data_IF_923893224931
#
_entry.id   IF_923893224931
#
_cell.length_a   1.000
_cell.length_b   1.000
_cell.length_c   1.000
_cell.angle_alpha   90.00
_cell.angle_beta   90.00
_cell.angle_gamma   90.00
#
_symmetry.space_group_name_H-M   'P 1'
#
loop_
_entity.id
_entity.type
_entity.pdbx_description
1 polymer ?
#
# COMPACT_ATOMS: atom_id res chain seq x y z
N UNK A 1 20.12 12.08 0.75
CA UNK A 1 20.57 13.25 1.35
C UNK A 1 19.36 14.35 2.15
N UNK A 2 18.37 14.41 1.40
CA UNK A 2 16.96 14.39 2.02
C UNK A 2 15.67 13.23 2.29
N UNK A 3 15.08 12.90 3.48
CA UNK A 3 13.97 12.38 3.64
C UNK A 3 12.59 13.33 3.99
N UNK A 4 11.89 13.52 2.69
CA UNK A 4 10.42 13.98 3.19
C UNK A 4 9.20 12.65 3.44
N UNK A 5 9.00 13.00 4.88
CA UNK A 5 7.93 12.13 5.18
C UNK A 5 6.67 13.00 5.49
N UNK A 6 5.63 12.55 4.51
CA UNK A 6 4.35 13.24 4.60
C UNK A 6 3.45 12.30 4.79
N UNK A 7 2.41 12.49 5.91
CA UNK A 7 1.34 11.47 6.49
C UNK A 7 1.62 10.56 6.76
N UNK A 8 2.60 10.38 7.52
CA UNK A 8 2.73 8.80 8.22
C UNK A 8 3.63 9.12 9.66
N UNK A 9 3.10 8.45 10.58
CA UNK A 9 3.91 8.40 11.66
C UNK A 9 4.80 7.17 12.11
N UNK A 10 5.51 7.20 11.02
CA UNK A 10 6.74 6.16 10.64
C UNK A 10 7.63 5.68 12.32
N UNK A 11 7.21 6.36 12.98
CA UNK A 11 7.88 6.24 14.23
C UNK A 11 7.02 4.83 15.04
N UNK A 12 5.49 4.96 15.05
CA UNK A 12 4.95 4.28 15.25
C UNK A 12 4.42 3.06 14.99
N UNK A 13 4.94 3.23 13.26
CA UNK A 13 3.96 2.63 12.65
C UNK A 13 4.87 1.52 11.83
N UNK A 14 6.16 1.93 11.69
CA UNK A 14 7.44 1.39 10.87
C UNK A 14 8.31 1.47 11.78
N UNK A 15 8.34 1.01 13.37
CA UNK A 15 10.04 1.38 13.86
C UNK A 15 10.99 1.00 13.03
N UNK A 16 11.07 -0.07 12.55
CA UNK A 16 12.69 -0.35 11.75
C UNK A 16 13.07 0.64 10.75
N UNK A 17 11.55 1.28 10.11
CA UNK A 17 12.31 2.19 8.84
C UNK A 17 12.52 3.72 9.74
N UNK A 18 11.51 3.80 10.48
CA UNK A 18 12.28 5.25 11.63
C UNK A 18 13.58 5.32 11.99
N UNK A 19 14.00 3.90 12.46
CA UNK A 19 15.45 3.66 13.05
C UNK A 19 16.54 4.11 12.10
N UNK A 20 16.17 3.18 11.09
CA UNK A 20 16.98 3.65 9.35
C UNK A 20 17.06 5.49 9.13
N UNK A 21 15.83 6.09 9.30
CA UNK A 21 15.74 7.70 9.31
C UNK A 21 16.42 8.45 9.70
N UNK A 22 16.47 7.61 11.45
CA UNK A 22 17.09 8.45 12.15
C UNK A 22 18.58 8.16 12.24
N UNK A 23 18.76 6.99 11.79
CA UNK A 23 20.68 6.96 11.57
C UNK A 23 20.87 7.36 10.41
N UNK A 24 20.35 7.78 9.33
CA UNK A 24 20.31 8.97 8.31
C UNK A 24 20.55 10.34 8.42
N UNK A 25 19.70 10.70 9.33
CA UNK A 25 19.50 11.98 9.95
C UNK A 25 20.88 12.37 10.66
N UNK A 26 21.60 11.36 11.41
CA UNK A 26 22.55 11.35 12.45
C UNK A 26 23.80 11.34 11.85
N UNK A 27 23.71 10.71 10.41
CA UNK A 27 24.66 10.84 9.33
C UNK A 27 24.77 12.09 8.79
N UNK A 28 23.69 12.77 8.82
CA UNK A 28 24.01 14.15 8.42
C UNK A 28 22.86 14.89 7.05
N UNK A 29 21.86 13.82 6.91
CA UNK A 29 20.81 14.31 6.15
C UNK A 29 19.18 14.79 6.75
N UNK A 30 18.94 15.81 6.04
CA UNK A 30 18.23 16.26 6.32
C UNK A 30 16.54 15.88 6.18
N UNK A 31 15.65 16.26 7.52
CA UNK A 31 14.22 15.38 7.50
C UNK A 31 13.38 16.57 7.31
N UNK A 32 12.17 16.50 6.14
CA UNK A 32 10.88 17.07 6.57
C UNK A 32 10.33 15.89 7.31
N UNK A 33 9.53 16.78 7.57
CA UNK A 33 8.03 16.23 8.34
C UNK A 33 7.21 16.84 8.31
N UNK A 34 5.98 16.48 7.02
CA UNK A 34 4.73 16.67 6.58
C UNK A 34 3.81 15.94 7.73
N UNK A 35 3.33 16.66 8.87
CA UNK A 35 2.18 16.23 9.65
C UNK A 35 1.37 16.90 10.47
N UNK A 36 0.26 17.13 10.68
CA UNK A 36 -0.11 18.40 11.33
C UNK A 36 -0.35 17.46 13.10
N UNK A 37 0.39 16.68 13.51
CA UNK A 37 1.02 16.11 14.76
C UNK A 37 2.39 15.94 15.43
N UNK A 38 2.52 16.14 16.26
CA UNK A 38 4.01 16.01 16.77
C UNK A 38 4.51 14.75 16.96
N UNK A 39 4.79 14.23 16.01
CA UNK A 39 5.23 12.69 15.84
C UNK A 39 6.21 12.55 16.39
N UNK A 40 6.76 11.23 16.80
CA UNK A 40 8.24 10.57 16.96
C UNK A 40 9.04 11.44 16.42
N UNK A 41 9.16 11.20 15.04
CA UNK A 41 10.18 11.63 13.91
C UNK A 41 10.30 13.33 13.91
N UNK A 42 9.68 14.29 14.06
CA UNK A 42 9.46 15.64 14.60
C UNK A 42 10.78 16.16 15.42
N UNK A 43 11.26 15.63 16.55
CA UNK A 43 12.25 15.46 17.29
C UNK A 43 13.74 15.54 16.34
N UNK A 44 13.50 14.95 15.16
CA UNK A 44 15.08 14.92 14.43
C UNK A 44 14.41 15.49 12.96
N UNK A 45 13.52 16.54 13.01
CA UNK A 45 13.31 16.88 11.51
C UNK A 45 14.06 18.43 11.54
N UNK A 46 14.78 18.16 10.55
CA UNK A 46 15.40 20.11 10.03
C UNK A 46 14.17 20.78 9.87
N UNK A 47 12.96 20.35 9.52
CA UNK A 47 11.48 20.92 9.25
C UNK A 47 10.46 19.82 9.44
N UNK A 48 9.21 20.79 10.20
CA UNK A 48 8.00 20.52 10.86
C UNK A 48 7.36 21.07 10.26
N UNK A 49 6.13 20.66 8.84
CA UNK A 49 5.39 20.97 8.62
C UNK A 49 3.77 20.74 8.71
N UNK A 50 3.65 21.45 9.56
CA UNK A 50 2.14 21.35 10.37
C UNK A 50 0.97 21.63 9.99
N UNK A 51 0.76 21.17 8.18
CA UNK A 51 -0.33 21.67 7.65
C UNK A 51 -1.69 21.35 8.12
N UNK A 52 -2.77 22.14 7.85
CA UNK A 52 -4.38 21.58 8.32
C UNK A 52 -4.53 20.14 7.78
N UNK A 53 -5.18 18.97 8.16
CA UNK A 53 -5.50 17.85 7.58
C UNK A 53 -6.48 17.97 6.72
N UNK A 54 -5.95 17.10 5.01
CA UNK A 54 -6.97 17.57 4.38
C UNK A 54 -6.38 18.75 2.91
N UNK A 55 -5.41 19.28 3.61
CA UNK A 55 -4.52 20.37 2.56
C UNK A 55 -2.96 20.05 2.16
N UNK A 56 -3.03 18.82 1.91
CA UNK A 56 -1.81 17.80 1.43
C UNK A 56 -1.71 17.97 0.07
N UNK A 57 -2.53 18.08 -0.36
CA UNK A 57 -2.41 18.21 -2.18
C UNK A 57 -2.11 19.65 -2.71
N UNK A 58 -2.43 20.90 -1.56
CA UNK A 58 -2.59 22.45 -1.91
C UNK A 58 -0.86 22.53 -1.41
N UNK A 59 -0.19 21.90 0.25
CA UNK A 59 1.14 22.24 0.04
C UNK A 59 2.16 21.20 -0.31
N UNK A 60 2.36 20.35 -1.59
CA UNK A 60 2.89 19.84 -2.51
C UNK A 60 2.45 20.58 -3.82
N UNK A 61 1.47 20.71 -4.06
CA UNK A 61 1.39 21.55 -5.58
C UNK A 61 1.87 22.92 -5.44
N UNK A 62 1.90 23.65 -4.24
CA UNK A 62 2.55 24.87 -4.24
C UNK A 62 3.92 24.83 -3.96
N UNK A 63 4.64 23.61 -3.43
CA UNK A 63 6.20 23.73 -3.61
C UNK A 63 6.80 23.31 -4.72
N UNK A 64 5.63 22.70 -5.47
CA UNK A 64 6.13 22.67 -7.23
C UNK A 64 6.13 23.57 -7.58
N UNK A 65 4.69 24.38 -7.66
CA UNK A 65 5.12 25.48 -8.15
C UNK A 65 6.41 26.61 -8.16
N UNK A 66 6.48 26.58 -6.54
CA UNK A 66 8.16 27.62 -5.94
C UNK A 66 9.28 27.19 -6.88
N UNK A 67 9.59 25.32 -6.75
CA UNK A 67 10.43 25.01 -7.32
C UNK A 67 10.58 25.60 -9.08
N UNK A 68 9.14 25.68 -9.50
CA UNK A 68 9.15 25.90 -11.04
C UNK A 68 9.45 27.51 -11.17
N UNK A 69 8.90 28.22 -10.41
CA UNK A 69 9.16 29.38 -10.30
C UNK A 69 10.61 30.35 -10.08
N UNK A 70 11.31 29.22 -9.11
CA UNK A 70 13.06 29.29 -8.96
C UNK A 70 13.44 28.50 -9.78
N UNK A 71 13.41 27.95 -11.05
CA UNK A 71 13.77 27.42 -11.48
C UNK A 71 14.70 25.80 -11.16
N UNK A 72 14.36 25.37 -10.27
CA UNK A 72 15.14 24.33 -9.66
C UNK A 72 14.29 22.96 -10.01
N UNK A 73 13.49 23.08 -11.19
CA UNK A 73 13.18 21.79 -11.58
C UNK A 73 14.60 21.14 -12.29
N UNK A 74 14.51 19.79 -12.46
CA UNK A 74 15.23 18.38 -13.38
C UNK A 74 14.93 18.64 -14.87
N UNK A 75 14.91 19.73 -15.65
CA UNK A 75 14.35 20.17 -17.35
C UNK A 75 15.23 18.66 -18.08
N UNK A 76 16.28 18.22 -17.76
CA UNK A 76 16.79 17.03 -18.38
C UNK A 76 15.97 15.28 -17.93
N UNK A 77 15.54 15.39 -16.48
CA UNK A 77 14.82 14.32 -16.47
C UNK A 77 13.29 14.61 -16.80
N UNK A 78 12.62 15.53 -16.96
CA UNK A 78 11.46 16.39 -17.40
C UNK A 78 10.99 15.94 -18.72
N UNK A 79 12.63 16.53 -19.61
CA UNK A 79 12.23 16.03 -21.47
C UNK A 79 12.54 14.81 -21.90
N UNK A 80 13.57 13.99 -20.94
CA UNK A 80 13.89 12.88 -21.26
C UNK A 80 12.99 11.60 -21.05
N UNK A 81 12.39 11.71 -19.66
CA UNK A 81 11.42 10.72 -18.86
C UNK A 81 10.00 10.89 -18.30
N UNK A 82 9.25 11.62 -18.84
CA UNK A 82 8.34 12.00 -18.59
C UNK A 82 7.27 12.69 -19.99
N UNK A 83 6.37 13.04 -19.59
CA UNK A 83 4.64 13.34 -20.46
C UNK A 83 3.87 14.43 -20.04
N UNK A 84 3.22 15.36 -20.20
CA UNK A 84 2.00 16.37 -19.69
C UNK A 84 2.48 17.25 -18.91
N UNK A 85 3.76 17.38 -19.20
CA UNK A 85 4.69 18.33 -18.41
C UNK A 85 3.94 19.69 -18.31
N UNK A 86 3.20 20.54 -19.30
CA UNK A 86 2.78 21.83 -20.33
C UNK A 86 1.72 22.28 -19.13
N UNK A 87 1.03 20.82 -19.58
CA UNK A 87 -1.03 20.58 -18.71
C UNK A 87 -0.40 20.67 -17.31
N UNK A 88 0.42 20.46 -16.90
CA UNK A 88 0.53 20.07 -15.07
C UNK A 88 0.77 21.69 -14.85
N UNK A 89 1.84 22.52 -15.31
CA UNK A 89 2.04 23.80 -15.00
C UNK A 89 0.63 24.22 -15.31
N UNK A 90 0.57 24.37 -16.25
CA UNK A 90 -0.38 25.40 -16.27
C UNK A 90 -1.87 24.98 -15.18
N UNK A 91 -2.25 23.44 -14.49
CA UNK A 91 -2.41 23.38 -13.53
C UNK A 91 -2.25 23.92 -12.37
N UNK A 92 -0.97 24.49 -12.02
CA UNK A 92 -0.44 25.20 -10.83
C UNK A 92 -0.61 26.37 -10.87
N UNK A 93 -1.54 27.47 -11.50
CA UNK A 93 -2.21 28.50 -11.34
C UNK A 93 -2.95 29.13 -9.83
N UNK A 94 -3.77 28.10 -9.55
CA UNK A 94 -4.39 28.41 -8.21
C UNK A 94 -3.24 28.16 -7.09
N UNK A 95 -2.22 27.46 -7.04
CA UNK A 95 -1.67 27.43 -5.77
C UNK A 95 -0.47 28.67 -5.13
N UNK A 96 -0.82 29.69 -5.42
CA UNK A 96 -0.13 30.51 -5.03
C UNK A 96 0.26 30.81 -3.20
N UNK A 97 1.83 31.10 -2.87
CA UNK A 97 1.87 31.09 -1.88
C UNK A 97 1.45 31.88 -0.85
N UNK A 98 0.62 33.00 -0.78
CA UNK A 98 -0.15 33.29 0.13
C UNK A 98 -1.79 32.58 0.25
N UNK A 99 -1.50 31.45 -0.77
CA UNK A 99 -3.24 31.06 -0.59
C UNK A 99 -2.93 29.87 -0.29
N UNK A 100 -1.82 29.08 -0.30
CA UNK A 100 -1.27 27.51 0.26
C UNK A 100 -0.89 28.30 1.91
N UNK A 101 -0.58 29.38 2.69
CA UNK A 101 -0.04 29.71 3.74
C UNK A 101 -1.79 29.94 4.36
N UNK A 102 -2.41 30.63 3.97
CA UNK A 102 -4.04 30.39 4.45
C UNK A 102 -4.65 29.43 4.59
N UNK A 103 -4.89 28.27 3.53
CA UNK A 103 -5.50 27.41 3.21
C UNK A 103 -4.86 26.04 4.32
N UNK A 104 -3.46 25.84 4.14
CA UNK A 104 -2.97 24.63 5.46
C UNK A 104 -2.60 25.52 6.31
N UNK A 105 -2.21 26.41 6.81
CA UNK A 105 -2.05 27.39 7.90
C UNK A 105 -0.07 27.06 8.29
N UNK A 106 -0.14 26.30 7.38
CA UNK A 106 2.12 26.39 7.41
C UNK A 106 2.36 28.09 6.73
N UNK A 107 3.44 28.92 7.44
CA UNK A 107 4.12 29.87 6.93
C UNK A 107 4.24 29.51 5.81
N UNK A 108 4.48 30.57 5.27
CA UNK A 108 4.92 30.83 3.35
C UNK A 108 6.19 30.11 3.62
N UNK A 109 7.39 30.89 4.76
CA UNK A 109 8.56 30.80 4.71
C UNK A 109 9.46 29.47 4.52
N UNK A 110 8.16 28.57 5.06
CA UNK A 110 8.71 27.12 5.67
C UNK A 110 7.94 26.60 4.25
N UNK A 111 7.08 26.58 3.63
CA UNK A 111 6.84 25.63 2.19
C UNK A 111 7.87 26.63 1.39
N UNK A 112 8.53 27.83 1.40
CA UNK A 112 9.57 27.87 0.34
C UNK A 112 11.29 27.12 0.89
N UNK A 113 10.76 27.12 1.74
CA UNK A 113 12.28 26.43 2.86
C UNK A 113 12.09 24.79 2.30
N UNK A 114 11.15 24.21 2.25
CA UNK A 114 10.59 23.24 2.42
C UNK A 114 11.05 22.35 0.46
N UNK A 115 10.67 23.25 0.00
CA UNK A 115 10.38 23.20 -1.55
C UNK A 115 11.90 23.16 -1.97
N UNK A 116 12.83 24.14 -1.63
CA UNK A 116 14.46 24.45 -1.72
C UNK A 116 15.23 23.72 -1.41
N UNK A 117 15.09 22.70 0.43
CA UNK A 117 15.16 21.52 0.66
C UNK A 117 15.36 20.24 -0.21
N UNK A 118 14.08 20.09 -0.89
CA UNK A 118 13.91 18.91 -1.18
C UNK A 118 14.20 18.77 -2.86
N UNK A 119 14.02 20.10 -3.59
CA UNK A 119 14.61 20.15 -4.98
C UNK A 119 15.85 20.16 -5.17
N UNK A 120 17.16 20.95 -3.81
CA UNK A 120 18.31 21.31 -4.35
C UNK A 120 19.15 20.06 -3.84
N UNK A 121 18.67 18.74 -3.14
CA UNK A 121 19.21 17.69 -2.98
C UNK A 121 19.95 16.83 -3.92
N UNK A 122 20.55 16.45 -3.95
CA UNK A 122 21.47 15.30 -4.62
C UNK A 122 20.61 14.14 -4.88
N UNK A 123 19.98 13.53 -3.74
CA UNK A 123 19.00 12.27 -3.83
C UNK A 123 18.33 12.58 -2.61
N UNK A 124 16.99 12.74 -3.03
CA UNK A 124 15.75 13.11 -1.91
C UNK A 124 14.57 11.71 -2.19
N UNK A 125 14.34 11.29 -1.07
CA UNK A 125 13.65 10.16 -0.66
C UNK A 125 12.20 10.57 -0.30
N UNK A 126 10.89 10.51 -1.22
CA UNK A 126 9.79 10.85 -0.52
C UNK A 126 9.39 9.59 0.11
N UNK A 127 8.45 9.54 1.37
CA UNK A 127 7.73 8.87 1.99
C UNK A 127 6.61 9.09 2.29
N UNK A 128 5.93 8.28 2.80
CA UNK A 128 3.95 8.35 2.94
C UNK A 128 3.30 7.34 3.12
N UNK A 129 2.02 7.59 4.00
CA UNK A 129 1.15 6.63 4.27
C UNK A 129 -0.42 7.39 4.29
N UNK A 130 -0.80 7.01 5.27
CA UNK A 130 -2.72 6.69 5.41
C UNK A 130 -2.65 7.79 5.39
N UNK A 131 -2.13 9.07 5.93
CA UNK A 131 -2.26 10.56 5.72
C UNK A 131 -2.51 11.32 4.52
N UNK A 132 -1.53 10.74 3.37
CA UNK A 132 -2.19 10.83 2.23
C UNK A 132 -3.27 10.23 1.26
N UNK A 133 -3.52 8.79 1.84
CA UNK A 133 -4.00 7.89 1.15
C UNK A 133 -5.62 8.02 1.62
N UNK A 134 -5.55 8.22 3.35
CA UNK A 134 -6.93 7.96 3.60
C UNK A 134 -7.69 9.16 3.24
N UNK A 135 -7.87 9.90 2.35
CA UNK A 135 -8.54 11.47 1.87
C UNK A 135 -9.76 11.16 1.33
N UNK A 136 -10.66 11.88 0.43
CA UNK A 136 -11.53 12.17 -0.54
C UNK A 136 -10.66 12.58 -1.62
N UNK A 137 -9.43 12.98 -1.89
CA UNK A 137 -8.76 13.46 -2.56
C UNK A 137 -7.25 11.86 -2.23
N UNK A 138 -7.49 11.04 -2.29
CA UNK A 138 -6.66 9.97 -1.99
C UNK A 138 -5.28 10.31 -3.30
N UNK A 139 -6.62 9.94 -3.89
CA UNK A 139 -5.69 9.81 -5.23
C UNK A 139 -4.77 10.77 -6.02
N UNK A 140 -5.57 12.22 -6.11
CA UNK A 140 -4.91 13.30 -5.81
C UNK A 140 -3.62 13.81 -5.22
N UNK A 141 -3.30 13.95 -4.30
CA UNK A 141 -2.65 13.44 -3.27
C UNK A 141 -1.27 12.79 -3.44
N UNK A 142 -1.60 11.37 -4.35
CA UNK A 142 -0.40 10.49 -4.34
C UNK A 142 -0.40 10.59 -5.86
N UNK A 143 -1.58 11.34 -7.26
CA UNK A 143 -0.49 12.04 -7.64
C UNK A 143 0.49 13.00 -7.33
N UNK A 144 0.20 14.08 -6.35
CA UNK A 144 0.88 15.01 -6.23
C UNK A 144 2.36 14.82 -5.60
N UNK A 145 1.99 13.71 -5.11
CA UNK A 145 3.59 12.95 -4.50
C UNK A 145 4.73 12.17 -5.56
N UNK A 146 3.68 11.69 -6.28
CA UNK A 146 4.96 11.35 -7.51
C UNK A 146 5.10 12.66 -8.85
N UNK A 147 4.19 13.58 -8.92
CA UNK A 147 4.40 14.97 -9.67
C UNK A 147 5.77 15.42 -9.38
N UNK A 148 5.75 15.92 -7.53
CA UNK A 148 6.81 16.39 -7.33
C UNK A 148 8.44 15.56 -7.43
N UNK A 149 8.27 13.80 -7.16
CA UNK A 149 9.38 13.12 -7.46
C UNK A 149 9.66 13.18 -9.03
N UNK A 150 8.83 13.73 -10.21
CA UNK A 150 9.05 13.67 -10.97
C UNK A 150 9.76 15.11 -11.37
N UNK A 151 9.70 16.16 -10.79
CA UNK A 151 9.76 17.29 -11.56
C UNK A 151 11.39 17.60 -10.75
N UNK A 152 11.77 17.02 -9.98
CA UNK A 152 13.05 16.85 -9.55
C UNK A 152 13.97 16.20 -9.83
N UNK A 153 13.62 15.35 -10.65
CA UNK A 153 14.62 13.47 -10.94
C UNK A 153 14.82 13.26 -10.27
N UNK A 154 14.19 12.72 -8.84
CA UNK A 154 13.95 11.71 -7.64
C UNK A 154 13.03 10.42 -7.56
N UNK A 155 13.49 9.63 -8.72
CA UNK A 155 13.11 8.62 -10.02
C UNK A 155 14.00 7.62 -10.15
N UNK A 156 14.16 6.47 -10.14
CA UNK A 156 14.82 5.68 -11.05
C UNK A 156 16.66 5.69 -10.39
N UNK A 157 17.03 6.35 -9.52
CA UNK A 157 18.13 5.78 -8.84
C UNK A 157 18.30 5.87 -7.97
N UNK A 158 19.42 5.35 -6.71
CA UNK A 158 19.25 4.51 -5.68
C UNK A 158 19.21 5.91 -4.39
N UNK A 159 18.65 5.33 -3.20
CA UNK A 159 18.23 6.36 -2.21
C UNK A 159 17.10 7.67 -2.22
N UNK A 160 16.55 7.13 -3.67
CA UNK A 160 15.26 8.44 -3.57
C UNK A 160 14.43 7.82 -3.75
N UNK A 161 13.36 8.13 -4.55
CA UNK A 161 12.04 7.42 -4.88
C UNK A 161 10.76 8.06 -4.07
N UNK A 162 9.56 7.39 -4.81
CA UNK A 162 8.14 7.28 -3.73
C UNK A 162 8.11 6.50 -3.65
N UNK A 163 8.03 6.26 -1.87
CA UNK A 163 8.25 4.98 -1.14
C UNK A 163 6.54 5.01 0.03
N UNK A 164 5.32 4.17 -0.79
CA UNK A 164 4.46 4.24 0.12
C UNK A 164 5.28 3.32 1.39
N UNK A 165 4.62 3.57 2.40
CA UNK A 165 5.21 3.13 3.42
C UNK A 165 3.68 1.75 3.63
N UNK A 166 3.74 0.61 3.24
CA UNK A 166 2.78 -0.14 3.29
C UNK A 166 2.38 -0.78 4.88
N UNK A 167 1.05 -0.83 5.27
CA UNK A 167 0.59 -1.26 6.41
C UNK A 167 1.30 -2.51 7.55
N UNK A 168 0.15 -3.80 6.68
CA UNK A 168 0.36 -4.73 6.56
C UNK A 168 1.52 -5.72 6.33
N UNK A 169 1.92 -6.87 6.94
CA UNK A 169 3.29 -7.65 6.42
C UNK A 169 3.43 -7.77 5.11
N UNK A 170 1.99 -8.17 4.53
CA UNK A 170 2.01 -8.97 2.98
C UNK A 170 0.61 -8.54 2.56
N UNK A 171 0.58 -6.94 2.89
CA UNK A 171 -0.06 -6.40 1.99
C UNK A 171 0.21 -6.24 0.65
N UNK A 172 1.59 -6.14 0.30
CA UNK A 172 2.32 -5.67 -1.11
C UNK A 172 1.69 -7.35 -1.32
N UNK A 173 2.24 -8.18 -0.86
CA UNK A 173 2.62 -9.95 -1.55
C UNK A 173 1.15 -9.99 -1.78
N UNK A 174 -0.19 -10.18 -0.80
CA UNK A 174 -1.75 -9.97 -1.11
C UNK A 174 -1.88 -9.68 -2.40
N UNK A 175 -1.64 -8.11 -2.68
CA UNK A 175 -2.15 -7.47 -4.03
C UNK A 175 -0.91 -8.07 -5.07
N UNK A 176 0.44 -8.53 -4.41
CA UNK A 176 1.23 -9.07 -6.08
C UNK A 176 0.50 -10.03 -6.51
N UNK A 177 -0.35 -11.28 -5.72
CA UNK A 177 -0.74 -12.09 -5.74
C UNK A 177 -1.75 -12.22 -6.72
N UNK A 178 -2.56 -11.49 -6.51
CA UNK A 178 -3.76 -10.84 -7.57
C UNK A 178 -5.13 -11.01 -6.29
N UNK A 179 -4.27 -10.68 -5.49
CA UNK A 179 -5.67 -9.92 -4.11
C UNK A 179 -6.60 -8.44 -4.25
N UNK A 180 -6.87 -8.45 -5.68
CA UNK A 180 -7.24 -7.01 -6.52
C UNK A 180 -8.56 -7.84 -6.91
N UNK A 181 -9.89 -6.75 -7.19
CA UNK A 181 -11.25 -7.86 -8.43
C UNK A 181 -10.63 -7.02 -9.95
N UNK A 182 -9.54 -6.75 -9.79
CA UNK A 182 -9.18 -6.41 -11.40
C UNK A 182 -7.88 -6.56 -11.84
N UNK A 183 -6.84 -7.44 -11.25
CA UNK A 183 -6.08 -8.69 -11.62
C UNK A 183 -5.26 -9.64 -11.01
N UNK A 184 -5.14 -10.38 -11.94
CA UNK A 184 -4.13 -11.35 -11.63
C UNK A 184 -2.65 -11.43 -11.56
N UNK A 185 -2.22 -12.81 -10.56
CA UNK A 185 -0.79 -12.28 -10.11
C UNK A 185 0.12 -11.35 -11.05
N UNK A 186 0.75 -10.40 -10.58
CA UNK A 186 1.39 -9.65 -11.24
C UNK A 186 1.00 -8.31 -11.75
N UNK A 187 -0.11 -7.84 -10.98
CA UNK A 187 -0.67 -6.94 -11.82
C UNK A 187 -0.89 -6.80 -12.99
N UNK A 188 -1.79 -7.77 -13.66
CA UNK A 188 -1.89 -8.05 -14.96
C UNK A 188 -3.69 -8.14 -14.79
N UNK A 189 -4.14 -7.41 -15.90
CA UNK A 189 -5.25 -7.25 -15.48
C UNK A 189 -6.39 -8.03 -16.00
N UNK A 190 -7.36 -8.26 -15.28
CA UNK A 190 -8.55 -9.24 -15.83
C UNK A 190 -9.28 -9.08 -17.01
N UNK A 191 -9.40 -7.98 -17.52
CA UNK A 191 -10.19 -7.45 -18.55
C UNK A 191 -8.99 -6.90 -19.90
N UNK A 192 -7.93 -7.67 -19.57
CA UNK A 192 -6.88 -7.90 -20.95
C UNK A 192 -6.99 -9.20 -21.78
N UNK A 193 -7.78 -9.21 -22.99
CA UNK A 193 -7.95 -10.79 -23.59
C UNK A 193 -6.75 -11.83 -23.43
N UNK A 194 -5.38 -11.21 -23.77
CA UNK A 194 -4.34 -11.98 -23.93
C UNK A 194 -3.78 -12.77 -22.27
N UNK A 195 -4.25 -11.93 -21.44
CA UNK A 195 -3.60 -11.61 -20.25
C UNK A 195 -5.08 -12.88 -20.02
N UNK A 196 -6.13 -13.00 -20.02
CA UNK A 196 -6.59 -14.00 -19.47
C UNK A 196 -6.77 -15.27 -19.72
N UNK A 197 -6.22 -15.16 -21.19
CA UNK A 197 -5.82 -16.70 -22.16
C UNK A 197 -4.59 -17.41 -21.27
N UNK A 198 -4.10 -16.28 -21.28
CA UNK A 198 -2.49 -17.02 -20.45
C UNK A 198 -2.65 -17.66 -19.27
N UNK A 199 -3.80 -17.00 -18.14
CA UNK A 199 -3.90 -17.82 -17.20
C UNK A 199 -5.02 -19.46 -17.37
N UNK A 200 -6.06 -18.98 -18.50
CA UNK A 200 -7.17 -20.35 -18.86
C UNK A 200 -6.23 -21.58 -19.23
N UNK A 201 -4.82 -21.11 -19.53
CA UNK A 201 -4.15 -22.27 -20.03
C UNK A 201 -3.23 -22.72 -19.23
N UNK A 202 -2.94 -21.94 -18.21
CA UNK A 202 -2.27 -22.38 -16.91
C UNK A 202 -3.27 -23.06 -16.38
N UNK A 203 -4.29 -22.82 -15.89
CA UNK A 203 -5.13 -23.48 -15.42
C UNK A 203 -6.08 -24.02 -15.68
N UNK A 204 -6.54 -24.43 -16.87
CA UNK A 204 -7.48 -25.73 -17.38
C UNK A 204 -8.35 -25.04 -17.29
N UNK A 205 -9.18 -23.77 -16.96
CA UNK A 205 -10.87 -23.62 -17.12
C UNK A 205 -10.52 -22.58 -17.46
N UNK A 206 -12.05 -21.71 -18.04
CA UNK A 206 -12.58 -20.35 -17.95
C UNK A 206 -12.85 -19.57 -17.21
N UNK A 207 -11.83 -18.55 -17.33
CA UNK A 207 -11.66 -17.33 -16.65
C UNK A 207 -12.95 -16.21 -17.03
N UNK A 208 -13.34 -15.52 -15.55
CA UNK A 208 -14.23 -14.24 -16.14
C UNK A 208 -13.25 -13.05 -16.42
N UNK A 209 -13.74 -12.02 -17.04
CA UNK A 209 -12.82 -11.40 -18.01
C UNK A 209 -13.76 -9.80 -16.82
N UNK A 210 -14.88 -10.11 -16.17
CA UNK A 210 -15.45 -8.83 -15.65
C UNK A 210 -14.26 -8.95 -14.33
N UNK A 211 -14.42 -7.26 -14.21
CA UNK A 211 -14.02 -6.64 -12.83
C UNK A 211 -14.68 -6.70 -11.84
N UNK A 212 -14.13 -7.82 -10.59
CA UNK A 212 -14.80 -8.05 -9.42
C UNK A 212 -14.91 -6.83 -8.96
N UNK A 213 -15.98 -7.44 -7.49
CA UNK A 213 -16.72 -6.08 -6.72
C UNK A 213 -15.37 -5.96 -5.94
N UNK A 214 -15.20 -4.05 -5.86
CA UNK A 214 -14.01 -3.98 -4.32
C UNK A 214 -14.61 -3.64 -2.94
N UNK A 215 -14.15 -4.11 -2.24
CA UNK A 215 -14.21 -4.52 -0.76
C UNK A 215 -15.43 -2.93 -0.44
N UNK A 216 -14.80 -2.05 -0.83
CA UNK A 216 -15.23 -0.92 -0.54
C UNK A 216 -17.11 -0.55 -0.85
N UNK A 217 -17.18 -1.35 -2.12
CA UNK A 217 -18.53 -1.47 -2.51
C UNK A 217 -19.32 -2.97 -2.05
N UNK A 218 -19.37 -3.62 -1.60
CA UNK A 218 -19.13 -4.94 -0.62
C UNK A 218 -20.72 -4.34 -0.11
N UNK A 219 -20.76 -3.17 1.03
CA UNK A 219 -21.49 -3.12 1.98
C UNK A 219 -22.57 -3.03 1.62
N UNK A 220 -22.85 -1.79 0.26
CA UNK A 220 -24.03 -1.41 0.02
C UNK A 220 -24.62 -2.95 -0.95
N UNK A 221 -23.67 -3.30 -1.63
CA UNK A 221 -24.21 -4.78 -2.56
C UNK A 221 -24.81 -6.03 -1.75
N UNK A 222 -24.20 -6.19 -0.17
CA UNK A 222 -25.20 -6.85 0.22
C UNK A 222 -26.39 -6.29 0.65
N UNK A 223 -26.21 -5.14 1.51
CA UNK A 223 -27.50 -4.52 1.82
C UNK A 223 -28.74 -4.42 1.00
N UNK A 224 -28.26 -3.83 -0.43
CA UNK A 224 -29.09 -4.14 -1.80
C UNK A 224 -29.19 -5.67 -2.00
N UNK A 225 -28.78 -6.55 -1.72
CA UNK A 225 -29.24 -8.29 -1.72
C UNK A 225 -28.38 -8.75 -2.97
N UNK A 226 -27.78 -7.93 -3.52
CA UNK A 226 -26.86 -8.34 -5.25
C UNK A 226 -25.63 -9.36 -4.60
N UNK A 227 -24.85 -8.82 -3.44
CA UNK A 227 -24.13 -9.89 -2.67
C UNK A 227 -24.70 -10.95 -1.87
N UNK A 228 -24.55 -12.46 -1.95
CA UNK A 228 -25.25 -13.12 -0.94
C UNK A 228 -24.93 -14.00 -0.13
N UNK A 229 -23.00 -14.11 -0.79
CA UNK A 229 -22.56 -15.05 0.18
C UNK A 229 -21.35 -14.44 0.03
N UNK A 230 -20.64 -14.20 1.64
CA UNK A 230 -19.27 -13.56 1.48
C UNK A 230 -18.38 -14.99 1.81
N UNK A 231 -16.82 -14.92 1.61
CA UNK A 231 -16.01 -15.53 2.55
C UNK A 231 -14.58 -14.44 3.10
N UNK A 232 -14.71 -14.50 3.77
CA UNK A 232 -13.40 -13.35 4.80
C UNK A 232 -12.67 -13.97 4.98
N UNK A 233 -11.39 -14.28 4.94
CA UNK A 233 -10.24 -15.01 5.05
C UNK A 233 -9.12 -14.04 5.99
N UNK A 234 -8.93 -13.99 7.20
CA UNK A 234 -7.71 -13.38 7.83
C UNK A 234 -8.16 -11.94 8.15
N UNK A 235 -9.20 -10.94 8.16
CA UNK A 235 -9.66 -9.64 7.99
C UNK A 235 -10.64 -9.97 8.81
N UNK A 236 -11.05 -8.93 10.02
CA UNK A 236 -12.00 -8.45 10.94
C UNK A 236 -12.81 -6.90 10.18
N UNK A 237 -13.55 -6.90 8.95
CA UNK A 237 -14.19 -5.56 8.73
C UNK A 237 -15.48 -5.15 9.59
N UNK A 238 -16.23 -5.97 10.62
CA UNK A 238 -16.90 -5.69 11.52
C UNK A 238 -16.60 -4.66 12.50
N UNK A 239 -15.04 -4.27 12.80
CA UNK A 239 -14.20 -3.35 13.46
C UNK A 239 -13.18 -3.01 12.50
N UNK A 240 -12.86 -3.35 11.45
CA UNK A 240 -11.59 -2.29 10.71
C UNK A 240 -12.03 -1.52 9.65
N UNK A 241 -13.86 -1.55 9.01
CA UNK A 241 -14.15 -0.44 8.38
C UNK A 241 -15.06 0.27 8.71
N UNK A 242 -15.14 1.69 8.07
CA UNK A 242 -16.22 3.03 8.36
C UNK A 242 -17.43 2.09 8.39
N UNK A 243 -18.20 3.37 9.35
CA UNK A 243 -18.96 2.87 10.31
C UNK A 243 -19.23 1.64 10.23
N UNK A 244 -18.87 1.03 11.77
CA UNK A 244 -19.65 -0.36 12.23
C UNK A 244 -20.77 -0.81 12.10
N UNK A 245 -21.92 0.15 12.25
CA UNK A 245 -23.25 -0.05 12.49
C UNK A 245 -23.59 0.07 10.84
N UNK A 246 -23.20 0.28 9.93
CA UNK A 246 -23.65 -0.36 9.11
C UNK A 246 -22.84 -1.12 8.04
N UNK A 247 -21.77 -1.65 8.54
CA UNK A 247 -21.45 -3.07 8.43
C UNK A 247 -21.55 -3.99 8.66
N UNK A 248 -21.89 -3.97 10.46
CA UNK A 248 -23.01 -5.23 11.23
C UNK A 248 -23.98 -5.65 10.48
N UNK A 249 -25.04 -4.06 10.07
CA UNK A 249 -26.04 -4.36 9.22
C UNK A 249 -26.03 -5.12 7.70
N UNK A 250 -24.63 -4.61 6.97
CA UNK A 250 -24.50 -5.74 5.65
C UNK A 250 -24.52 -6.80 6.35
N UNK A 251 -23.67 -7.33 7.30
CA UNK A 251 -23.20 -8.73 7.42
C UNK A 251 -24.74 -9.30 7.31
N UNK A 252 -25.54 -8.93 8.68
CA UNK A 252 -27.11 -9.79 8.61
C UNK A 252 -27.61 -9.93 7.40
N UNK A 253 -27.27 -9.04 5.80
CA UNK A 253 -28.55 -9.26 5.50
C UNK A 253 -27.87 -10.57 4.43
N UNK A 254 -26.66 -10.84 4.55
CA UNK A 254 -25.93 -12.25 3.97
C UNK A 254 -26.74 -13.48 3.68
N UNK A 255 -27.41 -13.98 2.80
CA UNK A 255 -27.66 -15.39 3.16
C UNK A 255 -26.49 -16.48 3.99
N UNK A 256 -25.43 -16.31 3.39
CA UNK A 256 -24.15 -16.92 4.15
C UNK A 256 -22.78 -16.13 3.95
N UNK A 257 -22.05 -16.46 5.39
CA UNK A 257 -21.03 -15.69 5.71
C UNK A 257 -19.84 -16.99 6.06
N UNK A 258 -19.10 -17.22 5.79
CA UNK A 258 -17.70 -17.96 6.09
C UNK A 258 -16.84 -16.98 6.18
N UNK A 259 -15.97 -17.36 7.31
CA UNK A 259 -15.05 -16.73 8.31
C UNK A 259 -13.84 -17.40 8.01
N UNK A 260 -12.99 -17.56 8.03
CA UNK A 260 -11.39 -17.94 8.92
C UNK A 260 -10.16 -17.09 8.81
N UNK A 261 -9.95 -17.40 10.44
CA UNK A 261 -9.41 -17.00 11.14
C UNK A 261 -8.33 -17.73 12.25
N UNK A 262 -7.62 -17.02 12.80
CA UNK A 262 -6.83 -17.65 14.21
C UNK A 262 -7.52 -17.48 15.14
N UNK A 263 -8.33 -16.14 15.43
CA UNK A 263 -9.17 -16.03 16.43
C UNK A 263 -10.51 -16.04 16.52
N UNK A 264 -11.33 -16.16 17.38
CA UNK A 264 -12.77 -15.56 17.17
C UNK A 264 -12.76 -13.92 17.41
N UNK A 265 -12.98 -13.61 15.93
CA UNK A 265 -12.70 -12.54 15.73
C UNK A 265 -14.52 -11.83 15.96
N UNK A 266 -14.86 -10.51 16.02
CA UNK A 266 -16.16 -9.54 15.94
C UNK A 266 -17.09 -9.87 14.15
N UNK A 267 -15.77 -10.03 13.56
CA UNK A 267 -16.29 -10.23 12.30
C UNK A 267 -16.96 -12.23 11.96
N UNK A 268 -15.68 -13.05 12.59
CA UNK A 268 -16.35 -14.38 13.14
C UNK A 268 -17.36 -14.68 13.89
N UNK A 269 -18.21 -13.74 14.88
CA UNK A 269 -18.90 -14.14 15.93
C UNK A 269 -20.47 -14.05 15.43
N UNK A 270 -20.46 -12.94 13.87
CA UNK A 270 -21.50 -12.75 12.60
C UNK A 270 -21.45 -14.05 11.55
N UNK A 271 -20.83 -15.14 11.56
CA UNK A 271 -20.31 -15.71 10.78
C UNK A 271 -21.23 -17.16 11.03
N UNK A 272 -21.82 -17.67 10.12
CA UNK A 272 -22.34 -18.76 9.87
C UNK A 272 -21.45 -20.47 9.68
N UNK A 273 -20.27 -20.06 9.27
CA UNK A 273 -19.50 -21.27 9.48
C UNK A 273 -17.72 -20.46 9.86
N UNK A 274 -17.28 -20.71 11.00
CA UNK A 274 -15.21 -20.35 11.24
C UNK A 274 -14.92 -21.64 11.01
N UNK A 275 -14.00 -21.40 9.95
CA UNK A 275 -12.67 -22.32 9.81
C UNK A 275 -11.53 -22.09 10.43
N UNK A 276 -10.79 -22.82 11.58
CA UNK A 276 -9.59 -22.04 12.28
C UNK A 276 -8.32 -22.03 11.48
N UNK A 277 -8.07 -21.06 11.17
CA UNK A 277 -6.59 -20.46 10.58
C UNK A 277 -5.81 -20.64 11.72
N UNK A 278 -4.37 -21.25 10.88
CA UNK A 278 -3.09 -21.43 11.40
C UNK A 278 -2.15 -20.13 11.32
N UNK A 279 -1.39 -19.66 12.62
CA UNK A 279 -0.83 -18.48 12.73
C UNK A 279 0.49 -18.49 11.89
N UNK A 280 1.33 -17.38 11.83
CA UNK A 280 2.25 -17.26 10.99
C UNK A 280 3.36 -18.18 11.55
N UNK A 281 3.31 -18.87 12.67
CA UNK A 281 4.62 -19.66 13.10
C UNK A 281 3.97 -21.35 13.44
N UNK A 282 2.80 -21.36 12.74
CA UNK A 282 2.22 -22.51 12.63
C UNK A 282 2.09 -23.08 10.90
N UNK A 283 2.87 -22.47 10.06
CA UNK A 283 2.68 -22.55 8.99
C UNK A 283 3.82 -22.07 8.23
N UNK A 284 4.09 -22.63 6.55
CA UNK A 284 5.30 -21.70 5.81
C UNK A 284 4.97 -21.54 4.31
N UNK A 285 5.64 -20.31 4.31
CA UNK A 285 5.27 -19.19 3.26
C UNK A 285 6.59 -17.86 2.59
N UNK A 286 5.79 -17.51 1.76
CA UNK A 286 6.55 -16.26 1.98
C UNK A 286 5.66 -14.75 2.38
N UNK A 287 6.65 -13.86 2.62
CA UNK A 287 6.03 -13.08 2.66
C UNK A 287 6.75 -11.59 2.09
N UNK A 288 5.83 -10.72 1.65
CA UNK A 288 6.35 -9.33 0.33
C UNK A 288 6.25 -8.12 1.43
N UNK A 289 7.46 -7.51 2.03
CA UNK A 289 7.60 -6.45 2.51
C UNK A 289 7.20 -4.97 1.62
N UNK A 290 7.26 -3.69 2.43
CA UNK A 290 7.00 -2.76 1.99
C UNK A 290 7.98 -1.99 0.62
N UNK A 291 9.54 -2.78 0.36
CA UNK A 291 10.25 -2.79 -0.51
C UNK A 291 9.85 -3.68 -1.77
N UNK A 292 8.96 -4.52 -1.50
CA UNK A 292 8.98 -5.68 -2.87
C UNK A 292 9.81 -6.70 -2.20
N UNK A 293 10.19 -7.08 -0.96
CA UNK A 293 11.59 -7.91 -0.69
C UNK A 293 10.56 -9.06 -0.18
N UNK A 294 10.76 -10.45 -0.91
CA UNK A 294 10.24 -11.67 -0.86
C UNK A 294 10.91 -12.36 0.24
N UNK A 295 10.37 -12.56 1.80
CA UNK A 295 11.05 -13.31 2.71
C UNK A 295 10.46 -14.68 2.81
N UNK A 296 11.14 -15.71 2.97
CA UNK A 296 10.48 -16.97 3.56
C UNK A 296 10.21 -16.70 5.76
N UNK A 297 8.69 -17.70 5.40
CA UNK A 297 8.27 -17.91 6.80
C UNK A 297 8.50 -19.31 6.94
N UNK A 298 8.94 -19.52 7.73
CA UNK A 298 9.33 -20.94 8.59
C UNK A 298 8.59 -21.54 9.65
N UNK A 299 7.95 -22.59 9.39
CA UNK A 299 7.01 -23.33 10.29
C UNK A 299 7.77 -23.37 11.56
N UNK A 300 7.16 -23.01 13.10
CA UNK A 300 8.41 -23.37 14.44
C UNK A 300 7.86 -24.06 15.15
N UNK A 301 6.31 -23.82 15.11
CA UNK A 301 5.65 -24.84 15.89
C UNK A 301 4.46 -25.73 15.02
N UNK A 302 3.27 -26.98 16.24
CA UNK A 302 2.70 -27.24 15.17
C UNK A 302 1.04 -26.19 15.63
N UNK A 303 0.51 -26.46 14.63
CA UNK A 303 -1.41 -25.70 14.73
C UNK A 303 -1.70 -26.23 15.83
N UNK A 304 -2.32 -25.47 16.62
CA UNK A 304 -3.20 -25.97 18.05
C UNK A 304 -5.01 -26.55 17.22
N UNK A 305 -5.35 -27.71 18.01
CA UNK A 305 -6.62 -28.31 17.75
C UNK A 305 -6.42 -28.68 16.55
N UNK A 306 -7.19 -28.38 15.61
CA UNK A 306 -7.70 -28.44 14.27
C UNK A 306 -7.42 -27.49 12.85
N UNK A 307 -7.13 -26.59 13.94
CA UNK A 307 -6.83 -25.60 12.50
C UNK A 307 -5.02 -26.06 11.57
N UNK A 308 -5.61 -25.52 10.61
CA UNK A 308 -4.54 -25.80 9.11
C UNK A 308 -4.38 -24.55 8.35
N UNK A 309 -3.33 -24.57 7.68
CA UNK A 309 -2.72 -23.56 7.22
C UNK A 309 -3.83 -22.86 5.73
N UNK A 310 -4.38 -21.35 6.12
CA UNK A 310 -5.31 -21.05 4.88
C UNK A 310 -5.17 -21.78 3.62
N UNK A 311 -3.92 -22.20 2.94
CA UNK A 311 -4.26 -22.59 2.02
C UNK A 311 -4.29 -24.10 1.67
N UNK A 312 -4.43 -25.01 2.71
CA UNK A 312 -4.52 -26.56 2.94
C UNK A 312 -6.30 -25.62 3.05
N UNK A 313 -6.76 -24.82 4.05
CA UNK A 313 -8.59 -24.96 3.64
C UNK A 313 -8.79 -24.47 2.97
N UNK A 314 -8.40 -23.67 1.83
CA UNK A 314 -9.11 -23.41 0.31
C UNK A 314 -8.63 -24.44 -0.48
N UNK A 315 -8.12 -25.14 -0.50
CA UNK A 315 -7.91 -26.21 -1.28
C UNK A 315 -8.60 -27.45 -0.92
N UNK A 316 -8.69 -27.79 0.13
CA UNK A 316 -9.84 -28.68 0.64
C UNK A 316 -11.56 -28.64 0.59
N UNK A 317 -11.88 -26.93 0.28
CA UNK A 317 -12.82 -26.41 -0.20
C UNK A 317 -13.36 -26.23 -1.62
N UNK A 318 -12.12 -26.27 -2.63
CA UNK A 318 -11.66 -26.26 -3.73
C UNK A 318 -11.95 -27.59 -4.15
N UNK A 319 -11.48 -28.56 -4.08
CA UNK A 319 -11.25 -29.95 -4.11
C UNK A 319 -12.90 -30.70 -4.12
N UNK A 320 -13.75 -30.25 -2.69
CA UNK A 320 -14.91 -30.60 -2.29
C UNK A 320 -15.81 -29.93 -3.53
N UNK A 321 -15.81 -28.66 -3.61
CA UNK A 321 -16.98 -27.82 -4.69
C UNK A 321 -16.43 -28.20 -6.11
N UNK A 322 -15.34 -28.42 -6.76
CA UNK A 322 -15.00 -28.81 -7.72
C UNK A 322 -15.56 -30.52 -8.07
N UNK A 323 -15.12 -31.49 -6.95
CA UNK A 323 -15.37 -32.44 -6.86
C UNK A 323 -13.66 -33.59 -7.34
N UNK A 324 -12.92 -32.74 -7.80
CA UNK A 324 -11.86 -33.20 -8.28
C UNK A 324 -10.57 -33.04 -7.21
N UNK A 325 -9.55 -34.00 -7.59
CA UNK A 325 -8.29 -33.71 -6.86
C UNK A 325 -8.12 -34.93 -5.58
N UNK A 326 -6.96 -35.14 -5.26
CA UNK A 326 -6.51 -36.09 -4.02
C UNK A 326 -7.02 -35.33 -2.66
N UNK A 327 -7.83 -35.82 -2.37
CA UNK A 327 -8.38 -35.09 -0.72
C UNK A 327 -7.09 -35.02 -0.12
N UNK A 328 -6.04 -36.26 0.13
CA UNK A 328 -5.34 -37.08 1.01
C UNK A 328 -3.99 -35.93 0.72
N UNK A 329 -3.48 -35.67 -0.63
CA UNK A 329 -2.50 -34.56 -1.05
C UNK A 329 -2.76 -33.05 -0.01
N UNK A 330 -1.97 -32.84 0.40
CA UNK A 330 -2.22 -31.53 0.64
C UNK A 330 -0.69 -29.89 -0.05
N UNK A 331 -1.49 -29.07 0.12
CA UNK A 331 -1.13 -28.35 -1.50
C UNK A 331 0.40 -28.01 -0.69
N UNK A 332 1.52 -27.58 -1.22
CA UNK A 332 2.94 -27.18 -0.88
C UNK A 332 3.46 -26.02 -1.45
N UNK A 333 3.64 -24.47 -0.62
CA UNK A 333 3.70 -23.56 -0.65
C UNK A 333 4.95 -23.12 -2.07
N UNK A 334 5.77 -23.84 -1.59
CA UNK A 334 7.25 -24.04 -2.96
C UNK A 334 6.43 -24.73 -4.53
N UNK A 335 5.93 -25.53 -4.19
CA UNK A 335 5.11 -25.87 -5.77
C UNK A 335 4.32 -24.89 -6.44
N UNK A 336 3.40 -24.26 -5.23
CA UNK A 336 2.62 -22.93 -5.64
C UNK A 336 3.46 -21.69 -6.29
N UNK A 337 4.14 -21.29 -5.53
CA UNK A 337 5.05 -20.08 -6.09
C UNK A 337 5.84 -20.53 -7.10
N UNK A 338 6.90 -21.76 -7.40
CA UNK A 338 7.12 -22.23 -8.72
C UNK A 338 6.19 -21.90 -9.74
N UNK A 339 5.01 -22.44 -10.05
CA UNK A 339 3.61 -22.24 -10.81
C UNK A 339 3.51 -20.91 -10.73
N UNK A 340 3.50 -19.43 -9.83
CA UNK A 340 3.44 -18.79 -10.33
C UNK A 340 4.30 -17.97 -11.17
N UNK A 341 6.10 -18.26 -10.63
CA UNK A 341 7.19 -18.13 -11.85
C UNK A 341 6.71 -18.27 -12.92
N UNK A 342 5.87 -19.60 -13.32
CA UNK A 342 5.23 -19.40 -15.06
C UNK A 342 4.49 -18.59 -15.84
N UNK A 343 3.43 -17.90 -14.71
CA UNK A 343 2.50 -17.00 -15.45
C UNK A 343 2.80 -15.71 -14.64
N UNK A 344 3.62 -15.24 -14.25
CA UNK A 344 4.66 -14.01 -13.77
C UNK A 344 6.11 -14.46 -13.76
N UNK A 345 7.09 -13.40 -14.65
CA UNK A 345 7.84 -14.02 -15.41
C UNK A 345 9.09 -12.74 -14.39
N UNK A 346 8.25 -11.38 -13.48
CA UNK A 346 9.24 -10.65 -12.80
C UNK A 346 9.59 -11.96 -11.12
N UNK A 347 8.83 -12.83 -11.35
CA UNK A 347 9.20 -13.68 -9.85
C UNK A 347 9.79 -15.10 -10.37
N UNK A 348 10.11 -15.52 -11.46
CA UNK A 348 10.22 -16.88 -12.02
C UNK A 348 12.17 -17.25 -11.66
N UNK A 349 12.75 -16.09 -11.22
CA UNK A 349 14.22 -16.74 -10.96
C UNK A 349 14.09 -16.42 -9.51
N UNK A 350 12.92 -16.63 -8.46
CA UNK A 350 12.98 -16.72 -7.00
C UNK A 350 12.06 -18.13 -6.65
N UNK A 351 12.80 -19.26 -6.30
CA UNK A 351 12.54 -20.40 -5.52
C UNK A 351 12.52 -20.35 -4.10
N UNK A 352 12.23 -21.21 -3.58
CA UNK A 352 12.62 -21.46 -2.02
C UNK A 352 13.60 -22.28 -1.49
N UNK A 353 14.65 -22.73 -2.33
CA UNK A 353 15.98 -22.80 -2.34
C UNK A 353 16.73 -21.74 -2.02
N UNK A 354 16.72 -20.90 -3.14
CA UNK A 354 17.14 -19.26 -3.03
C UNK A 354 16.51 -18.89 -1.60
N UNK A 355 15.53 -18.51 -1.67
CA UNK A 355 14.64 -18.22 -0.31
C UNK A 355 15.34 -18.45 1.15
N UNK A 356 16.00 -19.79 1.22
CA UNK A 356 16.88 -20.19 2.20
C UNK A 356 17.97 -19.74 2.51
N UNK A 357 18.59 -19.14 1.64
CA UNK A 357 19.81 -18.53 1.64
C UNK A 357 20.01 -17.08 1.38
N UNK A 358 19.14 -16.43 0.74
CA UNK A 358 18.77 -14.84 0.69
C UNK A 358 17.30 -14.48 0.75
N UNK A 359 17.03 -13.10 0.55
CA UNK A 359 15.81 -12.65 0.35
C UNK A 359 15.88 -11.34 -0.48
N UNK A 360 14.40 -11.17 -1.51
CA UNK A 360 15.06 -10.95 -2.69
C UNK A 360 13.92 -9.99 -3.13
N UNK A 361 14.13 -8.72 -3.93
CA UNK A 361 13.45 -8.03 -4.37
C UNK A 361 12.76 -8.23 -6.02
N UNK A 362 11.35 -8.30 -5.52
CA UNK A 362 11.20 -8.44 -7.21
C UNK A 362 10.91 -7.17 -8.30
N UNK A 363 11.33 -7.02 -9.44
CA UNK A 363 11.10 -8.25 -10.20
C UNK A 363 13.05 -8.92 -10.19
N UNK A 364 12.58 -9.93 -10.21
CA UNK A 364 13.96 -11.00 -10.41
C UNK A 364 13.62 -12.09 -11.16
N UNK A 365 13.91 -12.06 -12.95
CA UNK A 365 13.44 -12.94 -13.80
C UNK A 365 14.30 -14.30 -13.84
N UNK A 366 15.25 -14.24 -13.67
CA UNK A 366 16.35 -15.39 -13.37
C UNK A 366 17.06 -15.77 -12.13
N UNK A 367 16.93 -16.96 -11.88
CA UNK A 367 18.38 -17.40 -10.91
C UNK A 367 19.09 -17.03 -10.35
N UNK A 368 19.71 -16.62 -11.60
CA UNK A 368 21.35 -15.72 -11.58
C UNK A 368 21.33 -14.03 -11.19
N UNK A 369 19.84 -13.48 -11.57
CA UNK A 369 19.85 -12.14 -11.22
C UNK A 369 19.75 -11.50 -9.42
N UNK A 370 19.94 -11.15 -8.98
CA UNK A 370 20.22 -10.59 -7.69
C UNK A 370 19.22 -9.94 -7.00
N UNK A 371 17.88 -10.21 -8.03
CA UNK A 371 16.61 -9.07 -7.54
C UNK A 371 17.20 -7.38 -7.91
N UNK A 372 15.81 -6.51 -8.02
CA UNK A 372 15.65 -5.49 -7.81
C UNK A 372 15.62 -4.64 -6.97
N UNK A 373 16.79 -3.73 -6.28
CA UNK A 373 16.52 -3.13 -5.67
C UNK A 373 15.71 -1.71 -5.22
N UNK A 374 15.70 -0.99 -6.23
CA UNK A 374 14.54 0.21 -6.84
C UNK A 374 13.88 0.12 -8.18
N UNK A 375 13.03 1.02 -8.34
CA UNK A 375 12.48 0.35 -9.76
C UNK A 375 12.66 1.64 -10.57
N UNK A 376 12.31 1.80 -12.02
CA UNK A 376 12.41 3.04 -12.92
C UNK A 376 14.00 3.06 -13.16
N UNK A 377 14.83 2.37 -13.16
CA UNK A 377 16.26 2.81 -13.08
C UNK A 377 16.78 2.78 -15.04
N UNK A 378 15.39 2.35 -16.20
CA UNK A 378 15.92 2.47 -17.24
C UNK A 378 14.64 3.01 -17.58
N UNK A 379 13.57 2.54 -17.77
CA UNK A 379 12.10 3.32 -18.26
C UNK A 379 11.28 2.76 -17.05
N UNK A 380 9.95 3.40 -17.52
CA UNK A 380 8.61 3.59 -16.70
C UNK A 380 7.96 2.38 -16.93
N UNK A 381 7.28 1.76 -16.38
CA UNK A 381 5.67 0.70 -16.49
C UNK A 381 5.14 0.77 -17.56
N UNK A 382 4.76 2.28 -18.22
CA UNK A 382 3.75 2.85 -18.81
C UNK A 382 4.21 2.20 -20.20
N UNK A 383 3.05 2.16 -21.36
CA UNK A 383 3.67 2.66 -22.62
C UNK A 383 4.34 3.53 -23.24
N UNK A 384 5.42 4.00 -23.74
CA UNK A 384 6.32 4.86 -24.56
C UNK A 384 7.91 4.54 -23.69
N UNK A 385 7.39 4.38 -22.31
CA UNK A 385 8.24 4.27 -21.21
C UNK A 385 8.53 5.52 -20.39
N UNK A 386 7.63 6.51 -20.23
CA UNK A 386 7.79 7.47 -19.77
C UNK A 386 6.36 7.55 -18.43
N UNK A 387 6.81 8.82 -18.16
CA UNK A 387 6.00 8.85 -16.79
C UNK A 387 5.01 9.71 -16.99
N UNK A 388 4.13 9.83 -16.51
CA UNK A 388 2.83 11.15 -17.10
C UNK A 388 2.66 11.61 -15.77
N UNK A 389 2.81 13.24 -15.90
CA UNK A 389 2.51 14.47 -15.03
C UNK A 389 0.94 14.28 -15.11
N UNK A 390 0.26 14.42 -13.97
CA UNK A 390 -1.15 14.61 -13.71
C UNK A 390 -1.42 16.10 -13.59
N UNK A 391 -2.30 16.81 -14.56
CA UNK A 391 -3.08 17.86 -13.45
C UNK A 391 -3.05 18.25 -11.96
N UNK A 392 -2.68 19.21 -11.58
CA UNK A 392 -2.99 19.68 -9.71
C UNK A 392 -4.30 19.94 -10.06
N UNK A 393 -5.14 18.78 -9.10
CA UNK A 393 -6.69 18.90 -8.85
C UNK A 393 -6.46 19.98 -7.20
N UNK A 394 -7.19 21.17 -7.50
CA UNK A 394 -8.24 21.82 -6.46
C UNK A 394 -8.97 21.45 -5.94
N UNK A 395 -9.09 20.56 -5.02
CA UNK A 395 -10.40 20.32 -3.86
C UNK A 395 -9.71 20.48 -2.46
N UNK A 396 -10.81 20.23 -1.45
CA UNK A 396 -11.17 20.38 -0.08
C UNK A 396 -11.22 19.06 0.38
N UNK A 397 -11.40 19.08 1.90
CA UNK A 397 -12.42 17.71 2.72
C UNK A 397 -14.03 18.39 2.42
N UNK A 398 -14.75 17.27 2.03
CA UNK A 398 -16.04 17.35 2.15
C UNK A 398 -16.96 17.48 3.79
N UNK A 399 -15.90 17.14 4.88
CA UNK A 399 -16.10 16.76 6.24
C UNK A 399 -15.45 18.40 6.70
N UNK A 400 -15.56 19.49 6.91
CA UNK A 400 -14.50 20.27 7.76
C UNK A 400 -15.45 20.82 9.08
N UNK A 401 -14.58 21.24 9.77
CA UNK A 401 -15.39 21.89 11.16
C UNK A 401 -16.57 22.76 10.86
N UNK A 402 -17.85 22.65 11.33
CA UNK A 402 -18.80 23.54 11.73
C UNK A 402 -18.77 24.63 13.08
N UNK A 403 -20.23 25.13 12.96
CA UNK A 403 -20.39 25.43 14.56
C UNK A 403 -20.84 24.71 15.40
N UNK A 404 -21.53 22.97 15.23
CA UNK A 404 -22.16 22.51 15.56
C UNK A 404 -21.12 21.30 15.66
N UNK A 405 -20.27 21.22 15.10
CA UNK A 405 -19.20 20.03 15.19
C UNK A 405 -17.89 21.14 14.85
N UNK A 406 -17.26 21.46 15.65
CA UNK A 406 -16.07 22.64 15.74
C UNK A 406 -14.66 21.55 16.01
N UNK A 407 -14.59 20.94 16.29
CA UNK A 407 -13.26 19.70 16.40
C UNK A 407 -12.94 18.71 15.09
N UNK A 408 -12.08 18.39 14.53
CA UNK A 408 -11.52 17.79 13.61
C UNK A 408 -11.09 16.19 14.59
N UNK A 409 -11.52 15.63 13.87
CA UNK A 409 -11.16 14.07 14.16
C UNK A 409 -9.90 13.36 13.39
N UNK A 410 -9.25 12.53 14.13
CA UNK A 410 -8.09 12.04 13.35
C UNK A 410 -7.73 10.70 13.99
N UNK A 411 -7.70 9.65 13.24
CA UNK A 411 -7.89 8.47 13.32
C UNK A 411 -6.07 8.04 13.26
N UNK A 412 -5.40 7.01 14.43
CA UNK A 412 -4.26 6.92 14.35
C UNK A 412 -3.37 5.69 14.79
N UNK A 413 -1.93 4.90 14.72
CA UNK A 413 -2.08 3.97 14.91
C UNK A 413 -0.69 3.98 16.58
N UNK A 414 -0.96 3.04 17.22
CA UNK A 414 0.11 3.50 18.41
C UNK A 414 1.17 2.23 18.13
N UNK A 415 2.02 2.04 18.88
CA UNK A 415 3.57 1.71 18.74
C UNK A 415 3.19 -0.33 19.25
N UNK A 416 2.31 0.04 20.59
CA UNK A 416 2.67 -1.72 21.19
C UNK A 416 1.10 -1.90 20.68
N UNK A 417 0.27 -1.78 19.97
CA UNK A 417 -1.30 -2.53 19.77
C UNK A 417 -1.09 -2.71 18.22
N UNK A 418 -1.70 -3.42 17.46
CA UNK A 418 -1.62 -3.79 15.82
C UNK A 418 -3.28 -3.70 15.87
N UNK A 419 -3.58 -2.45 15.18
CA UNK A 419 -5.08 -2.22 14.00
C UNK A 419 -6.32 -2.76 15.16
N UNK A 420 -6.75 -3.75 15.02
CA UNK A 420 -8.24 -4.22 15.59
C UNK A 420 -7.87 -5.19 17.24
N UNK A 421 -6.36 -5.25 17.05
CA UNK A 421 -5.84 -6.05 18.57
C UNK A 421 -5.79 -7.13 18.40
N UNK A 422 -6.71 -8.45 17.57
CA UNK A 422 -7.41 -9.20 17.87
C UNK A 422 -5.75 -10.49 18.29
N UNK A 423 -4.48 -9.74 17.74
CA UNK A 423 -3.24 -10.30 17.89
C UNK A 423 -2.88 -9.88 19.55
N UNK A 424 -2.38 -8.35 19.11
CA UNK A 424 -2.02 -8.14 20.14
C UNK A 424 -2.64 -7.43 21.91
N UNK A 425 -3.84 -7.33 21.90
CA UNK A 425 -4.38 -7.48 23.14
C UNK A 425 -3.91 -8.69 24.10
N UNK A 426 -4.09 -9.68 23.26
CA UNK A 426 -3.82 -11.25 23.65
C UNK A 426 -2.03 -11.95 24.09
N UNK A 427 -1.59 -10.24 24.11
CA UNK A 427 0.18 -10.56 24.60
C UNK A 427 0.05 -9.89 26.23
N UNK A 428 0.81 -10.65 26.66
CA UNK A 428 0.77 -10.26 28.43
C UNK A 428 1.93 -9.62 28.80
N UNK A 429 2.61 -9.48 27.68
CA UNK A 429 4.13 -8.39 27.57
C UNK A 429 3.90 -7.07 26.89
N UNK A 430 2.98 -6.70 26.39
CA UNK A 430 3.06 -5.47 25.42
C UNK A 430 2.46 -4.60 26.63
#
# INVERSE_FOLDING_TARGET
KVIFVIGSNTTANHPIIALRMKKAVADGAQLIVADPRKIGLVKHATLWLRHKPGTDSILLNTMMKIIIDEGLEDKDFINNRTEGYDDFVASLQPFTLDFAEKKTGVPAEDIVKAARIYAKAENAGLYYAMGITQHVMGTSNVCAVGNLAMLTGNLGKHATGVNPLRGQNNVQGACDMGGLPNTYPGYQKVDEPEVQKKFENAWGCQLSGNIGLPATEMTEAMLEGSLKGLYIFGENPAVSDPNMNHSIKAFQNLDFLVVQDIFMTETAELADVVFPGASFAEKEGTFTCSERRIQRVRKAISSPGEARSDLDIIDQIYKRVVKKGDLSRRPVPAEIFDEIGTVWSAVAGIDYQRLEKESLQWPCPSREHAGTPYMYKERFTREGGRALFTSAVLATSNELPDEKYPYLLSTGRELFHYHTGTMTRRSSGL
#
